data_IF_557105048478
#
_entry.id   IF_557105048478
#
_cell.length_a   1.000
_cell.length_b   1.000
_cell.length_c   1.000
_cell.angle_alpha   90.00
_cell.angle_beta   90.00
_cell.angle_gamma   90.00
#
_symmetry.space_group_name_H-M   'P 1'
#
loop_
_entity.id
_entity.type
_entity.pdbx_description
1 polymer ?
#
# COMPACT_ATOMS: atom_id res chain seq x y z
N UNK A 1 -1.53 8.19 2.24
CA UNK A 1 -2.42 8.59 0.83
C UNK A 1 -1.61 7.65 -0.42
N UNK A 2 -0.54 7.94 -1.01
CA UNK A 2 -0.05 7.26 -2.25
C UNK A 2 -0.24 5.90 -2.30
N UNK A 3 0.64 4.95 -1.21
CA UNK A 3 0.51 4.00 -1.19
C UNK A 3 -0.79 3.23 -1.06
N UNK A 4 -1.46 3.75 -0.53
CA UNK A 4 -2.93 3.14 0.17
C UNK A 4 -3.78 3.02 -1.16
N UNK A 5 -3.68 4.11 -2.10
CA UNK A 5 -4.31 4.28 -3.41
C UNK A 5 -3.73 3.36 -4.15
N UNK A 6 -2.60 3.09 -4.64
CA UNK A 6 -2.07 1.94 -5.12
C UNK A 6 -2.17 0.46 -4.79
N UNK A 7 -2.49 0.10 -3.93
CA UNK A 7 -3.22 -1.18 -3.23
C UNK A 7 -4.85 -1.32 -3.83
N UNK A 8 -5.36 -0.08 -3.32
CA UNK A 8 -6.90 0.17 -4.25
C UNK A 8 -7.28 -0.57 -5.60
N UNK A 9 -6.26 0.53 -6.16
CA UNK A 9 -6.23 0.10 -7.67
C UNK A 9 -5.43 -1.17 -7.99
N UNK A 10 -4.97 -1.84 -7.04
CA UNK A 10 -4.68 -3.38 -7.38
C UNK A 10 -5.73 -4.46 -6.96
N UNK A 11 -6.39 -4.04 -5.86
CA UNK A 11 -7.75 -4.77 -5.73
C UNK A 11 -8.24 -4.49 -6.38
N UNK A 12 -8.53 -3.91 -7.54
CA UNK A 12 -10.07 -3.81 -8.05
C UNK A 12 -9.78 -5.69 -9.26
N UNK A 13 -11.01 -5.42 -9.54
CA UNK A 13 -11.10 -6.93 -10.49
C UNK A 13 -10.63 -6.86 -11.81
N UNK A 14 -10.53 -5.51 -12.03
CA UNK A 14 -10.13 -5.03 -13.51
C UNK A 14 -8.35 -5.06 -13.24
N UNK A 15 -7.62 -5.00 -12.56
CA UNK A 15 -6.49 -4.16 -12.00
C UNK A 15 -5.44 -4.78 -13.01
N UNK A 16 -5.61 -6.19 -13.97
CA UNK A 16 -4.64 -5.94 -15.01
C UNK A 16 -5.12 -5.80 -16.67
N UNK A 17 -6.37 -5.30 -16.15
CA UNK A 17 -6.95 -5.60 -17.71
C UNK A 17 -6.84 -4.07 -18.28
N UNK A 18 -7.48 -4.09 -19.83
CA UNK A 18 -7.14 -2.76 -20.92
C UNK A 18 -7.91 -2.09 -19.93
N UNK A 19 -7.32 -0.60 -19.78
CA UNK A 19 -8.09 0.61 -19.02
C UNK A 19 -7.86 1.19 -17.36
N UNK A 20 -7.30 -0.21 -17.31
CA UNK A 20 -7.57 0.17 -15.50
C UNK A 20 -6.41 1.06 -14.88
N UNK A 21 -6.57 1.62 -14.14
CA UNK A 21 -5.15 2.48 -13.95
C UNK A 21 -4.17 1.96 -12.52
N UNK A 22 -4.02 0.85 -12.49
CA UNK A 22 -3.16 0.19 -11.99
C UNK A 22 -2.07 -0.22 -12.58
N UNK A 23 -1.75 -0.38 -13.69
CA UNK A 23 -0.73 -0.50 -14.71
C UNK A 23 -0.09 0.80 -15.03
N UNK A 24 -0.71 1.74 -15.55
CA UNK A 24 0.14 2.86 -14.87
C UNK A 24 0.33 3.64 -14.12
N UNK A 25 -0.18 3.59 -13.03
CA UNK A 25 0.29 3.62 -11.71
C UNK A 25 1.49 3.33 -11.00
N UNK A 26 1.43 1.59 -11.53
CA UNK A 26 3.10 1.02 -11.14
C UNK A 26 4.44 0.97 -12.11
N UNK A 27 3.65 1.92 -13.17
CA UNK A 27 4.74 2.02 -14.12
C UNK A 27 5.22 3.41 -13.65
N UNK A 28 4.89 4.39 -13.09
CA UNK A 28 4.98 5.49 -12.85
C UNK A 28 5.92 5.53 -11.26
N UNK A 29 5.74 4.34 -10.47
CA UNK A 29 5.97 4.31 -9.21
C UNK A 29 7.63 3.64 -9.58
N UNK A 30 7.50 2.95 -10.71
CA UNK A 30 8.79 2.51 -10.75
C UNK A 30 9.87 3.38 -11.51
N UNK A 31 9.19 4.55 -12.43
CA UNK A 31 10.17 6.02 -12.76
C UNK A 31 10.53 6.55 -11.38
N UNK A 32 9.35 6.45 -10.19
CA UNK A 32 9.47 7.52 -9.67
C UNK A 32 11.02 6.48 -8.55
N UNK A 33 10.67 6.03 -7.83
CA UNK A 33 11.82 4.91 -7.68
C UNK A 33 13.35 4.94 -7.91
N UNK A 34 12.99 5.20 -9.57
CA UNK A 34 14.82 5.55 -10.01
C UNK A 34 14.97 6.69 -10.06
N UNK A 35 14.07 8.36 -10.08
CA UNK A 35 14.39 9.14 -9.91
C UNK A 35 14.72 9.48 -8.58
N UNK A 36 14.09 9.10 -7.57
CA UNK A 36 14.28 9.10 -6.29
C UNK A 36 15.76 8.52 -6.10
N UNK A 37 16.23 7.09 -6.32
CA UNK A 37 17.57 6.73 -6.77
C UNK A 37 19.01 7.37 -7.04
N UNK A 38 18.27 7.97 -8.20
CA UNK A 38 18.87 8.77 -8.91
C UNK A 38 19.57 10.11 -7.53
N UNK A 39 18.57 11.04 -7.45
CA UNK A 39 18.41 12.27 -6.29
C UNK A 39 19.33 11.74 -5.09
N UNK A 40 18.90 10.83 -4.11
CA UNK A 40 19.60 10.59 -3.27
C UNK A 40 20.74 10.14 -3.27
N UNK A 41 21.54 8.79 -4.21
CA UNK A 41 22.67 9.16 -4.51
C UNK A 41 23.71 10.29 -5.26
N UNK A 42 23.30 11.28 -5.58
CA UNK A 42 23.86 12.49 -5.42
C UNK A 42 23.49 14.00 -5.14
N UNK A 43 23.10 13.27 -3.66
CA UNK A 43 22.53 14.61 -2.65
C UNK A 43 23.89 14.42 -1.54
N UNK A 44 24.01 15.19 -0.23
CA UNK A 44 24.52 14.57 1.00
C UNK A 44 23.34 14.28 1.68
N UNK A 45 22.40 14.35 1.22
CA UNK A 45 21.03 13.38 2.41
C UNK A 45 21.00 12.32 2.70
N UNK A 46 22.32 11.13 1.80
CA UNK A 46 21.88 9.54 1.96
C UNK A 46 23.08 9.19 2.29
N UNK A 47 23.76 8.34 3.02
CA UNK A 47 25.08 7.63 3.36
C UNK A 47 25.03 6.40 2.84
N UNK A 48 25.38 6.07 1.62
CA UNK A 48 25.64 5.10 0.54
C UNK A 48 26.73 3.71 1.22
N UNK A 49 27.47 4.55 2.37
CA UNK A 49 28.51 3.45 2.22
C UNK A 49 27.85 3.16 3.74
N UNK A 50 27.18 3.88 4.90
CA UNK A 50 26.48 3.48 6.03
C UNK A 50 25.01 2.53 5.33
N UNK A 51 24.38 3.21 4.81
CA UNK A 51 22.26 2.69 4.35
C UNK A 51 22.84 1.67 3.28
N UNK A 52 23.77 1.64 2.61
CA UNK A 52 23.77 1.35 0.67
C UNK A 52 22.47 2.01 0.04
N UNK A 53 22.72 1.54 -1.17
CA UNK A 53 21.94 2.07 -2.58
C UNK A 53 20.58 1.92 -2.00
N UNK A 54 19.63 3.55 -1.82
CA UNK A 54 18.57 3.31 -2.25
C UNK A 54 17.56 3.07 -2.79
N UNK A 55 16.55 2.41 -1.98
CA UNK A 55 15.98 1.30 -2.73
C UNK A 55 16.59 0.22 -3.47
N UNK A 56 17.56 -0.29 -3.06
CA UNK A 56 18.16 -1.59 -3.36
C UNK A 56 16.68 -2.61 -3.96
N UNK A 57 17.38 -3.83 -4.95
CA UNK A 57 16.80 -4.94 -5.50
C UNK A 57 16.01 -5.48 -4.03
N UNK A 58 16.75 -5.73 -2.37
CA UNK A 58 16.03 -6.12 -1.52
C UNK A 58 15.14 -5.52 -0.78
N UNK A 59 15.73 -4.08 -0.62
CA UNK A 59 14.42 -3.25 -0.26
C UNK A 59 12.90 -3.19 -1.13
N UNK A 60 13.50 -2.95 -2.61
CA UNK A 60 12.27 -3.45 -3.38
C UNK A 60 11.51 -4.71 -3.23
N UNK A 61 12.16 -5.67 -2.67
CA UNK A 61 11.61 -7.16 -2.79
C UNK A 61 10.61 -7.60 -1.22
N UNK A 62 11.72 -6.91 -0.52
CA UNK A 62 11.15 -6.53 0.95
C UNK A 62 9.79 -5.82 1.63
N UNK A 63 9.72 -4.42 0.43
CA UNK A 63 8.50 -4.06 0.60
C UNK A 63 7.29 -5.02 -0.28
N UNK A 64 7.59 -5.43 -1.02
CA UNK A 64 6.62 -6.47 -1.90
C UNK A 64 6.20 -7.23 -0.69
N UNK A 65 7.24 -7.56 -0.37
CA UNK A 65 7.39 -9.10 0.93
C UNK A 65 6.34 -8.52 1.59
N UNK A 66 6.34 -7.24 2.53
CA UNK A 66 5.49 -6.58 3.60
C UNK A 66 3.79 -6.28 2.91
N UNK A 67 4.22 -6.26 1.89
CA UNK A 67 2.30 -6.16 1.52
C UNK A 67 2.20 -7.14 1.15
N UNK A 68 2.52 -8.29 0.94
CA UNK A 68 2.12 -9.77 0.55
C UNK A 68 1.81 -10.49 1.96
N UNK A 69 2.64 -11.18 2.53
CA UNK A 69 2.59 -12.16 3.56
C UNK A 69 2.40 -11.38 4.69
N UNK A 70 3.04 -9.89 4.95
CA UNK A 70 2.57 -9.54 6.16
C UNK A 70 0.65 -8.89 6.51
N UNK A 71 0.17 -9.09 5.28
CA UNK A 71 -0.72 -8.87 5.19
C UNK A 71 -1.80 -10.02 5.45
N UNK A 72 -1.55 -11.28 4.78
CA UNK A 72 -1.98 -12.45 5.49
C UNK A 72 -1.66 -13.03 6.69
N UNK A 73 -0.75 -12.22 7.19
CA UNK A 73 -0.63 -12.07 8.85
C UNK A 73 -1.65 -11.65 9.55
N UNK A 74 -1.73 -10.49 8.96
CA UNK A 74 -2.59 -9.66 9.47
C UNK A 74 -4.29 -10.04 9.29
N UNK A 75 -4.54 -10.45 8.50
CA UNK A 75 -5.63 -11.14 8.22
C UNK A 75 -6.03 -12.13 8.94
N UNK A 76 -4.99 -12.74 9.25
CA UNK A 76 -5.06 -14.44 10.41
C UNK A 76 -5.09 -13.40 11.56
N UNK A 77 -4.65 -12.74 12.16
CA UNK A 77 -4.36 -12.13 13.50
C UNK A 77 -6.26 -11.30 13.26
N UNK A 78 -6.66 -10.86 12.16
CA UNK A 78 -8.03 -10.08 12.68
C UNK A 78 -9.18 -11.33 12.50
N UNK A 79 -8.75 -12.85 12.45
CA UNK A 79 -9.44 -13.85 12.13
C UNK A 79 -10.27 -14.25 10.80
N UNK A 80 -9.78 -13.64 9.92
CA UNK A 80 -10.19 -13.74 8.78
C UNK A 80 -9.84 -14.92 8.26
N UNK A 81 -10.07 -15.91 7.27
CA UNK A 81 -9.41 -17.15 7.21
C UNK A 81 -9.13 -17.25 5.29
N UNK A 82 -8.58 -16.92 5.43
CA UNK A 82 -7.75 -17.26 3.75
C UNK A 82 -7.02 -18.93 3.33
N UNK A 83 -8.29 -19.21 2.34
CA UNK A 83 -7.59 -20.54 1.95
C UNK A 83 -6.23 -20.18 1.13
N UNK A 84 -5.67 -21.83 1.28
CA UNK A 84 -4.13 -22.07 0.89
C UNK A 84 -4.37 -21.61 -1.14
N UNK A 85 -5.20 -21.52 -1.73
CA UNK A 85 -5.56 -21.11 -2.59
C UNK A 85 -5.55 -19.63 -3.57
N UNK A 86 -6.45 -18.90 -2.08
CA UNK A 86 -6.53 -17.50 -2.14
C UNK A 86 -4.98 -16.81 -1.51
N UNK A 87 -4.19 -17.51 -0.85
CA UNK A 87 -2.87 -17.30 -0.13
C UNK A 87 -1.97 -17.02 -1.31
N UNK A 88 -1.77 -17.98 -2.18
CA UNK A 88 -1.19 -18.46 -3.09
C UNK A 88 -1.83 -17.00 -4.24
N UNK A 89 -2.87 -16.95 -4.77
CA UNK A 89 -3.38 -16.05 -5.76
C UNK A 89 -2.86 -14.42 -5.21
N UNK A 90 -3.17 -14.14 -4.25
CA UNK A 90 -2.60 -13.13 -3.40
C UNK A 90 -0.96 -12.72 -3.63
N UNK A 91 -0.09 -13.89 -3.08
CA UNK A 91 1.32 -13.77 -3.58
C UNK A 91 1.42 -14.04 -4.97
N UNK A 92 0.50 -13.98 -5.74
CA UNK A 92 1.05 -14.25 -6.99
C UNK A 92 0.68 -12.98 -7.58
N UNK A 93 -0.18 -12.07 -7.46
CA UNK A 93 -0.44 -10.99 -7.49
C UNK A 93 0.07 -9.72 -7.39
N UNK A 94 0.84 -10.33 -6.29
CA UNK A 94 2.31 -8.88 -5.70
C UNK A 94 3.56 -9.41 -6.39
N UNK A 95 3.68 -10.92 -6.77
CA UNK A 95 5.08 -11.25 -7.26
C UNK A 95 4.69 -10.31 -8.63
N UNK A 96 3.72 -10.52 -9.48
CA UNK A 96 3.30 -9.85 -10.92
C UNK A 96 3.36 -8.00 -10.75
N UNK A 97 3.34 -7.56 -9.44
CA UNK A 97 3.37 -6.16 -8.88
C UNK A 97 5.05 -5.54 -9.39
N UNK A 98 5.71 -6.70 -8.03
CA UNK A 98 7.26 -6.68 -8.48
C UNK A 98 8.16 -6.71 -9.64
N UNK A 99 7.34 -7.44 -10.63
CA UNK A 99 8.19 -8.02 -12.20
C UNK A 99 7.57 -6.12 -12.61
N UNK A 100 6.28 -5.20 -12.37
CA UNK A 100 6.24 -4.22 -12.94
C UNK A 100 7.41 -3.39 -12.86
N UNK A 101 7.31 -3.28 -11.08
CA UNK A 101 7.70 -2.18 -10.65
C UNK A 101 9.61 -2.49 -10.80
N UNK A 102 9.92 -3.46 -11.61
CA UNK A 102 11.41 -3.81 -11.89
C UNK A 102 11.77 -4.78 -11.19
N UNK A 103 11.74 -5.74 -9.82
CA UNK A 103 12.13 -6.02 -8.98
C UNK A 103 12.92 -7.68 -9.85
N UNK A 104 14.06 -8.21 -9.58
CA UNK A 104 14.26 -9.49 -10.24
C UNK A 104 13.68 -10.43 -9.81
N UNK A 105 12.98 -11.34 -10.52
CA UNK A 105 12.31 -12.30 -10.13
C UNK A 105 12.67 -13.09 -10.14
N UNK A 106 14.56 -13.30 -10.19
CA UNK A 106 15.05 -14.38 -10.22
C UNK A 106 15.71 -14.62 -8.21
N UNK A 107 15.82 -13.16 -8.27
CA UNK A 107 16.29 -13.43 -7.01
C UNK A 107 15.19 -13.23 -5.42
N UNK A 108 13.54 -13.09 -6.17
CA UNK A 108 12.81 -12.48 -5.55
C UNK A 108 11.70 -13.83 -5.20
N UNK A 109 11.87 -14.03 -3.58
CA UNK A 109 10.74 -15.47 -3.67
C UNK A 109 9.57 -15.78 -4.36
N UNK A 110 9.49 -17.09 -4.89
CA UNK A 110 8.69 -18.17 -5.78
C UNK A 110 7.71 -18.37 -5.06
N UNK A 111 7.61 -18.61 -4.01
CA UNK A 111 6.42 -19.65 -3.45
C UNK A 111 6.27 -18.58 -2.16
N UNK A 112 4.99 -18.90 -1.37
CA UNK A 112 4.43 -18.73 0.09
C UNK A 112 6.10 -18.71 1.29
N UNK A 113 6.07 -20.17 1.20
CA UNK A 113 7.39 -20.27 1.98
C UNK A 113 8.84 -19.64 1.72
N UNK A 114 9.27 -19.66 1.16
CA UNK A 114 10.40 -18.82 0.87
C UNK A 114 10.17 -17.24 1.32
N UNK A 115 8.78 -16.92 0.67
CA UNK A 115 8.62 -15.58 1.09
C UNK A 115 8.38 -14.91 2.85
N UNK A 116 7.96 -16.25 3.34
CA UNK A 116 7.99 -16.21 4.80
C UNK A 116 9.58 -16.06 5.14
N UNK A 117 10.71 -16.96 4.35
CA UNK A 117 11.56 -17.11 4.87
C UNK A 117 12.98 -15.65 4.59
N UNK A 118 11.90 -15.63 3.93
CA UNK A 118 12.83 -14.08 3.78
C UNK A 118 12.25 -12.98 4.49
N UNK A 119 10.73 -12.91 4.51
CA UNK A 119 10.67 -11.63 5.73
C UNK A 119 11.19 -12.15 6.58
N UNK A 120 11.14 -13.20 7.42
CA UNK A 120 12.02 -13.30 8.83
C UNK A 120 13.23 -12.57 8.78
N UNK A 121 14.02 -12.89 7.95
CA UNK A 121 15.82 -12.22 8.00
C UNK A 121 15.58 -10.77 7.28
N UNK A 122 14.68 -10.55 6.32
CA UNK A 122 14.77 -9.18 6.11
C UNK A 122 14.10 -8.42 7.20
N UNK A 123 13.06 -8.61 8.13
CA UNK A 123 12.52 -7.83 9.58
C UNK A 123 13.49 -8.20 10.29
N UNK A 124 13.82 -9.33 10.40
CA UNK A 124 15.27 -9.11 11.49
C UNK A 124 16.16 -8.23 11.48
N UNK A 125 16.83 -8.04 10.44
CA UNK A 125 17.39 -7.10 9.94
C UNK A 125 17.44 -5.89 9.76
N UNK A 126 16.26 -5.72 9.35
CA UNK A 126 15.75 -4.20 8.67
C UNK A 126 15.08 -3.53 9.83
N UNK A 127 13.91 -4.26 10.47
CA UNK A 127 13.11 -3.55 11.79
C UNK A 127 13.76 -2.86 12.81
N UNK A 128 13.42 -1.53 13.12
CA UNK A 128 13.76 -0.97 14.78
C UNK A 128 13.17 0.15 14.84
N UNK A 129 13.67 0.72 16.33
CA UNK A 129 13.03 1.79 16.46
C UNK A 129 13.79 2.92 15.36
N UNK A 130 13.13 4.36 14.73
CA UNK A 130 13.19 5.35 13.24
C UNK A 130 12.60 6.41 14.08
N UNK A 131 13.50 7.77 13.84
CA UNK A 131 12.15 8.92 14.60
C UNK A 131 12.06 9.01 12.97
N UNK A 132 11.92 9.17 11.88
CA UNK A 132 11.29 9.01 10.90
C UNK A 132 9.94 8.36 10.63
N UNK A 133 10.12 7.28 11.05
CA UNK A 133 9.29 5.91 11.34
C UNK A 133 7.95 6.64 12.18
N UNK A 134 8.73 7.08 13.39
CA UNK A 134 7.42 7.61 14.66
C UNK A 134 6.60 8.83 13.66
N UNK A 135 7.20 10.16 12.99
CA UNK A 135 7.36 10.96 12.31
C UNK A 135 6.01 10.79 11.51
N UNK A 136 6.63 10.12 10.63
CA UNK A 136 5.51 9.21 9.41
C UNK A 136 4.50 8.77 10.04
N UNK A 137 4.41 7.71 10.70
CA UNK A 137 3.20 7.23 11.48
C UNK A 137 2.05 7.90 12.39
N UNK A 138 2.72 9.14 12.67
CA UNK A 138 2.04 10.20 13.67
C UNK A 138 1.18 10.74 12.22
N UNK A 139 1.73 11.31 11.14
CA UNK A 139 1.32 12.02 10.37
C UNK A 139 -0.19 10.98 9.42
N UNK A 140 0.42 9.89 9.46
CA UNK A 140 -0.71 8.65 9.10
C UNK A 140 -1.98 8.35 10.15
N UNK A 141 -1.63 8.47 11.20
CA UNK A 141 -2.50 8.46 12.03
C UNK A 141 -3.52 9.34 12.06
N UNK A 142 -3.27 10.67 12.19
CA UNK A 142 -3.35 12.08 11.94
C UNK A 142 -4.54 11.90 11.02
N UNK A 143 -3.66 11.41 9.46
CA UNK A 143 -4.81 11.36 8.61
C UNK A 143 -5.92 10.74 8.71
N UNK A 144 -6.08 9.12 9.41
CA UNK A 144 -7.06 8.25 9.75
C UNK A 144 -7.79 8.97 10.68
N UNK A 145 -7.73 9.76 11.64
CA UNK A 145 -8.34 10.43 12.77
C UNK A 145 -9.43 11.66 12.26
N UNK A 146 -8.75 12.22 11.00
CA UNK A 146 -9.38 13.55 10.29
C UNK A 146 -10.21 13.26 9.14
N UNK A 147 -10.46 11.29 8.86
CA UNK A 147 -11.23 10.66 8.20
C UNK A 147 -12.93 10.71 8.90
N UNK A 148 -12.92 10.74 9.52
CA UNK A 148 -14.33 10.08 10.78
C UNK A 148 -14.66 11.57 11.52
N UNK A 149 -15.31 12.50 11.35
CA UNK A 149 -16.36 13.63 12.04
C UNK A 149 -16.49 13.52 13.40
N UNK A 150 -15.38 13.98 14.43
CA UNK A 150 -15.46 13.73 15.48
C UNK A 150 -13.95 12.94 16.28
N UNK A 151 -13.95 13.12 17.83
CA UNK A 151 -12.44 12.68 18.35
C UNK A 151 -12.79 11.25 19.08
N UNK A 152 -14.03 10.97 18.68
CA UNK A 152 -14.42 10.12 20.08
C UNK A 152 -14.01 8.57 20.01
N UNK A 153 -13.41 8.11 18.35
CA UNK A 153 -13.83 7.07 18.16
C UNK A 153 -11.22 7.41 17.59
N UNK A 154 -10.96 8.09 17.74
CA UNK A 154 -9.50 8.77 17.22
C UNK A 154 -8.64 7.45 18.04
N UNK A 155 -8.64 7.11 19.04
CA UNK A 155 -8.01 5.69 19.62
C UNK A 155 -7.70 4.65 19.42
N UNK A 156 -8.83 4.40 18.17
CA UNK A 156 -9.61 2.68 18.00
C UNK A 156 -8.17 2.64 16.92
N UNK A 157 -7.80 3.78 15.91
CA UNK A 157 -6.65 3.96 14.52
C UNK A 157 -5.86 3.27 15.43
N UNK A 158 -5.15 4.11 16.71
CA UNK A 158 -3.54 3.43 17.74
C UNK A 158 -3.79 2.22 17.73
N UNK A 159 -5.02 2.35 18.09
CA UNK A 159 -5.31 0.53 19.38
C UNK A 159 -5.12 -0.24 17.85
N UNK A 160 -5.58 -0.50 16.95
CA UNK A 160 -5.65 -1.24 15.96
C UNK A 160 -4.29 -1.88 15.16
N UNK A 161 -3.33 -0.56 15.06
CA UNK A 161 -2.26 -0.72 14.28
C UNK A 161 -1.68 -1.30 15.67
N UNK A 162 -1.71 -1.03 16.78
CA UNK A 162 -0.88 -1.91 17.61
C UNK A 162 -1.07 -3.11 17.67
N UNK A 163 -2.55 -3.87 17.75
CA UNK A 163 -2.72 -4.94 17.69
C UNK A 163 -2.29 -5.75 16.60
N UNK A 164 -2.29 -5.12 15.07
CA UNK A 164 -2.01 -5.85 13.87
C UNK A 164 -0.59 -5.74 13.72
N UNK A 165 0.48 -4.84 14.69
CA UNK A 165 1.97 -5.06 14.74
C UNK A 165 2.46 -5.34 15.83
N UNK A 166 1.79 -5.67 16.81
CA UNK A 166 2.18 -5.98 17.96
C UNK A 166 2.69 -5.20 18.79
N UNK A 167 3.24 -4.94 20.32
CA UNK A 167 3.51 -4.15 21.28
C UNK A 167 5.13 -3.67 20.87
N UNK A 168 5.73 -4.28 20.31
CA UNK A 168 7.30 -4.22 20.14
C UNK A 168 7.18 -2.96 19.13
N UNK A 169 6.84 -3.28 18.25
CA UNK A 169 6.85 -2.41 16.81
C UNK A 169 5.72 -1.08 17.49
N UNK A 170 4.71 -1.20 18.30
CA UNK A 170 3.96 -0.15 18.53
C UNK A 170 4.91 0.70 19.57
N UNK A 171 5.37 0.28 20.25
CA UNK A 171 6.63 1.09 21.35
C UNK A 171 7.51 1.49 20.53
N UNK A 172 8.09 1.13 19.70
CA UNK A 172 9.17 2.21 18.86
C UNK A 172 8.75 2.77 17.81
N UNK A 173 7.30 3.17 17.15
CA UNK A 173 6.03 3.75 16.56
C UNK A 173 5.58 4.54 17.70
N UNK A 174 5.87 4.89 19.07
CA UNK A 174 5.07 5.81 19.95
C UNK A 174 3.69 5.60 19.96
N UNK A 175 3.28 4.50 19.75
CA UNK A 175 1.62 4.32 19.47
C UNK A 175 1.43 4.82 20.68
N UNK A 176 -0.03 5.17 21.16
CA UNK A 176 -0.62 5.64 22.47
C UNK A 176 -0.84 4.25 22.83
N UNK A 177 -1.14 3.68 24.01
CA UNK A 177 -1.98 2.75 24.66
C UNK A 177 -3.25 3.76 25.62
N UNK A 178 -4.51 2.39 25.29
CA UNK A 178 -5.48 3.11 25.64
C UNK A 178 -6.45 2.01 26.00
N UNK A 179 -7.81 2.21 26.65
CA UNK A 179 -9.03 1.35 26.87
C UNK A 179 -9.05 0.90 25.38
N UNK A 180 -9.08 1.36 24.60
CA UNK A 180 -9.33 0.75 23.06
C UNK A 180 -8.71 -0.20 22.95
N UNK A 181 -7.36 -0.68 23.30
CA UNK A 181 -6.59 -2.08 23.10
C UNK A 181 -7.33 -3.18 23.58
N UNK A 182 -7.87 -2.89 23.94
CA UNK A 182 -9.34 -4.31 24.74
C UNK A 182 -10.29 -4.30 23.38
N UNK A 183 -10.72 -2.82 23.30
CA UNK A 183 -11.51 -3.42 22.15
C UNK A 183 -10.72 -4.07 20.53
N UNK A 184 -9.50 -3.24 20.05
CA UNK A 184 -9.02 -3.42 19.07
C UNK A 184 -8.75 -5.27 19.15
N UNK A 185 -8.33 -5.87 20.23
CA UNK A 185 -8.62 -7.20 20.65
C UNK A 185 -9.70 -8.45 20.70
N UNK A 186 -10.72 -7.65 20.56
CA UNK A 186 -11.81 -8.46 20.74
C UNK A 186 -12.17 -8.35 19.14
N UNK A 187 -11.70 -7.78 18.19
CA UNK A 187 -11.96 -7.49 16.37
C UNK A 187 -12.12 -8.73 15.86
N UNK A 188 -11.19 -9.45 15.98
CA UNK A 188 -11.56 -10.75 15.50
C UNK A 188 -13.07 -11.80 15.82
N UNK A 189 -13.66 -11.53 16.75
CA UNK A 189 -14.38 -11.98 17.32
C UNK A 189 -15.80 -11.68 16.41
N UNK A 190 -15.80 -10.13 16.65
CA UNK A 190 -16.35 -9.44 15.76
C UNK A 190 -17.04 -9.88 14.46
N UNK A 191 -15.48 -9.60 13.82
CA UNK A 191 -15.21 -10.25 12.49
C UNK A 191 -16.32 -11.45 12.30
N UNK A 192 -15.73 -12.68 13.08
CA UNK A 192 -16.22 -13.80 12.35
C UNK A 192 -17.91 -14.05 12.74
N UNK A 193 -18.48 -13.18 13.62
CA UNK A 193 -20.24 -12.79 13.89
C UNK A 193 -20.49 -12.34 12.70
N UNK A 194 -19.74 -11.29 12.03
CA UNK A 194 -20.11 -11.25 10.83
C UNK A 194 -20.11 -11.85 9.76
N UNK A 195 -18.99 -12.27 9.22
CA UNK A 195 -18.64 -13.72 8.39
C UNK A 195 -19.77 -14.84 8.68
N UNK A 196 -20.11 -15.06 9.79
CA UNK A 196 -21.70 -16.00 10.14
C UNK A 196 -22.43 -15.54 9.76
N UNK A 197 -23.23 -14.19 9.94
CA UNK A 197 -24.28 -13.85 9.17
C UNK A 197 -24.07 -13.81 8.09
N UNK A 198 -22.90 -13.00 7.51
CA UNK A 198 -22.83 -13.40 5.90
C UNK A 198 -23.48 -14.82 5.12
N UNK A 199 -22.60 -16.07 5.87
CA UNK A 199 -22.52 -17.00 5.16
C UNK A 199 -23.89 -17.65 5.70
N UNK A 200 -24.95 -17.24 6.72
CA UNK A 200 -26.44 -17.61 6.81
C UNK A 200 -27.41 -17.47 6.30
N UNK A 201 -27.04 -15.73 5.99
CA UNK A 201 -28.08 -15.30 5.25
C UNK A 201 -28.04 -14.51 3.73
N UNK A 202 -28.52 -14.69 2.88
CA UNK A 202 -28.57 -13.48 1.61
C UNK A 202 -28.78 -12.88 1.24
N UNK A 203 -29.73 -12.24 2.44
CA UNK A 203 -29.93 -10.29 3.06
C UNK A 203 -28.73 -10.16 3.51
N UNK A 204 -27.89 -10.60 4.66
CA UNK A 204 -27.11 -10.40 5.66
C UNK A 204 -26.14 -10.22 4.40
N UNK A 205 -25.51 -10.89 3.75
CA UNK A 205 -24.22 -10.74 2.45
C UNK A 205 -24.27 -9.92 1.82
N UNK A 206 -25.76 -9.78 1.35
CA UNK A 206 -25.98 -8.21 0.05
C UNK A 206 -25.66 -6.61 0.84
N UNK A 207 -26.40 -7.18 2.71
CA UNK A 207 -25.96 -5.70 3.16
C UNK A 207 -24.82 -5.38 3.77
N UNK A 208 -23.62 -6.37 4.08
CA UNK A 208 -23.06 -6.33 4.57
C UNK A 208 -21.61 -6.04 3.29
N UNK A 209 -22.19 -6.73 1.93
CA UNK A 209 -20.93 -6.62 0.75
C UNK A 209 -21.55 -5.01 0.31
N UNK A 210 -22.93 -4.17 1.01
CA UNK A 210 -23.19 -2.59 0.43
C UNK A 210 -22.34 -2.35 1.51
N UNK A 211 -22.16 -2.36 2.80
CA UNK A 211 -21.43 -1.66 3.68
C UNK A 211 -20.14 -2.02 2.87
N UNK A 212 -19.36 -2.65 2.89
CA UNK A 212 -18.18 -2.74 2.55
C UNK A 212 -17.54 -1.84 1.56
N UNK A 213 -18.43 -2.04 0.25
CA UNK A 213 -18.36 -1.09 -0.64
C UNK A 213 -18.37 -0.17 -0.61
N UNK A 214 -19.74 0.74 0.29
CA UNK A 214 -19.45 2.27 0.45
C UNK A 214 -18.56 2.26 1.79
N UNK A 215 -18.00 1.38 2.41
CA UNK A 215 -16.49 1.97 3.60
C UNK A 215 -15.61 2.35 2.50
N UNK A 216 -14.94 1.10 1.46
CA UNK A 216 -14.17 1.17 0.96
C UNK A 216 -14.02 2.70 -0.44
N UNK A 217 -15.16 2.84 -0.80
CA UNK A 217 -15.41 4.41 -1.31
C UNK A 217 -15.33 5.22 -0.85
N UNK A 218 -15.71 5.29 0.42
CA UNK A 218 -15.84 6.51 1.80
C UNK A 218 -14.43 6.71 1.99
N UNK A 219 -13.53 5.74 2.07
CA UNK A 219 -12.04 5.30 2.53
C UNK A 219 -11.18 5.89 1.12
N UNK A 220 -11.33 5.91 0.14
CA UNK A 220 -10.85 5.69 -1.20
C UNK A 220 -11.13 7.56 -1.37
N UNK A 221 -11.62 7.60 -1.23
CA UNK A 221 -12.59 9.30 -1.20
C UNK A 221 -11.84 10.25 -0.18
N UNK A 222 -11.62 9.59 1.17
CA UNK A 222 -11.14 11.03 2.10
C UNK A 222 -9.46 10.48 1.90
N UNK A 223 -9.06 8.97 1.78
CA UNK A 223 -7.52 9.23 1.80
C UNK A 223 -7.01 9.99 0.35
N UNK A 224 -7.65 10.05 -0.49
CA UNK A 224 -7.31 11.21 -1.66
C UNK A 224 -7.72 12.33 -1.58
N UNK A 225 -8.50 12.97 -0.65
CA UNK A 225 -9.23 13.94 -0.50
C UNK A 225 -10.28 14.48 -1.81
N UNK A 226 -10.55 13.46 -2.50
CA UNK A 226 -11.06 13.42 -3.95
C UNK A 226 -10.20 13.87 -5.00
N UNK A 227 -8.66 13.53 -4.93
CA UNK A 227 -7.92 13.66 -5.76
C UNK A 227 -7.19 12.53 -6.54
N UNK A 228 -7.02 12.48 -7.29
CA UNK A 228 -6.47 10.78 -7.97
C UNK A 228 -4.72 11.71 -7.85
N UNK A 229 -4.04 11.06 -7.03
CA UNK A 229 -2.68 11.39 -6.63
C UNK A 229 -2.50 11.20 -7.98
N UNK A 230 -1.54 12.22 -8.49
CA UNK A 230 -0.74 12.40 -9.88
C UNK A 230 0.37 12.12 -9.40
N UNK A 231 1.39 10.72 -9.90
CA UNK A 231 2.90 10.22 -9.59
C UNK A 231 3.47 11.22 -10.52
N UNK A 232 3.07 12.86 -10.24
CA UNK A 232 3.81 13.81 -11.03
C UNK A 232 5.53 13.46 -10.86
N UNK A 233 5.90 13.65 -11.69
CA UNK A 233 7.68 14.46 -11.79
C UNK A 233 7.70 15.53 -10.75
N UNK A 234 8.48 16.01 -10.04
CA UNK A 234 8.47 16.71 -9.15
C UNK A 234 9.17 18.05 -10.05
N UNK A 235 8.33 19.25 -10.34
CA UNK A 235 8.60 20.42 -11.14
C UNK A 235 10.05 20.81 -11.62
N UNK A 236 10.97 20.49 -10.69
CA UNK A 236 12.12 20.92 -10.48
C UNK A 236 13.00 19.86 -11.53
N UNK A 237 12.57 18.72 -11.84
CA UNK A 237 12.76 17.67 -12.89
C UNK A 237 12.75 17.66 -14.26
N UNK A 238 11.20 18.30 -14.20
CA UNK A 238 10.89 18.62 -15.65
C UNK A 238 11.77 19.25 -16.19
N UNK A 239 11.91 20.48 -15.69
CA UNK A 239 12.92 21.04 -16.85
C UNK A 239 14.38 20.46 -17.19
N UNK A 240 14.99 19.64 -16.34
CA UNK A 240 16.22 19.25 -16.49
C UNK A 240 16.40 18.20 -17.56
N UNK A 241 14.79 17.11 -17.47
CA UNK A 241 14.98 16.18 -18.28
C UNK A 241 14.23 16.74 -20.21
N UNK A 242 13.73 17.67 -20.12
CA UNK A 242 12.96 18.31 -20.94
C UNK A 242 11.46 18.19 -20.99
N UNK A 243 10.84 17.19 -19.99
CA UNK A 243 9.46 16.89 -19.93
C UNK A 243 9.01 18.14 -19.69
N UNK A 244 7.65 18.71 -20.60
CA UNK A 244 7.09 20.17 -20.56
C UNK A 244 6.33 19.43 -19.66
N UNK A 245 5.60 20.37 -18.56
CA UNK A 245 4.59 20.06 -17.94
C UNK A 245 3.12 20.27 -18.87
N UNK A 246 2.64 19.48 -18.62
CA UNK A 246 1.52 19.35 -19.55
C UNK A 246 0.93 20.59 -20.57
N UNK A 247 0.80 19.57 -21.79
CA UNK A 247 0.75 20.16 -22.91
C UNK A 247 -0.85 21.08 -23.04
N UNK A 248 -1.31 22.46 -23.01
CA UNK A 248 -2.59 23.06 -22.79
C UNK A 248 -2.95 22.13 -22.93
N UNK A 249 -4.15 21.83 -22.20
CA UNK A 249 -5.85 21.90 -22.97
C UNK A 249 -6.02 22.00 -24.15
N UNK A 250 -5.83 22.84 -25.26
CA UNK A 250 -6.19 24.08 -26.27
C UNK A 250 -5.36 23.02 -27.67
N UNK A 251 -4.29 22.40 -26.78
CA UNK A 251 -3.58 21.57 -28.37
C UNK A 251 -4.00 20.58 -28.35
N UNK A 252 -5.30 20.38 -29.15
CA UNK A 252 -5.66 19.33 -29.74
C UNK A 252 -4.64 18.76 -30.73
N UNK A 253 -5.11 17.35 -30.75
CA UNK A 253 -4.32 16.46 -31.92
C UNK A 253 -5.30 16.71 -33.10
N UNK A 254 -4.45 16.89 -34.40
CA UNK A 254 -4.85 16.84 -35.53
C UNK A 254 -4.57 15.57 -36.29
N UNK A 255 -5.83 15.01 -36.48
CA UNK A 255 -5.05 13.46 -37.74
C UNK A 255 -4.32 14.57 -39.07
N UNK A 256 -3.24 13.28 -38.77
CA UNK A 256 -2.81 13.68 -40.56
C UNK A 256 -3.93 13.35 -41.37
N UNK A 257 -3.57 13.94 -42.75
CA UNK A 257 -4.35 14.10 -44.34
C UNK A 257 -4.00 11.81 -44.39
N UNK A 258 -5.76 11.64 -44.70
CA UNK A 258 -5.24 10.12 -45.18
C UNK A 258 -4.53 9.95 -46.30
N UNK A 259 -3.60 9.14 -46.48
CA UNK A 259 -3.13 8.54 -47.37
C UNK A 259 -3.71 7.84 -48.64
N UNK A 260 -4.74 7.51 -48.45
CA UNK A 260 -5.87 6.54 -49.27
C UNK A 260 -6.60 7.98 -50.08
N UNK A 261 -6.26 8.08 -51.34
CA UNK A 261 -7.25 9.15 -52.17
C UNK A 261 -8.18 7.94 -52.34
#
# INVERSE_FOLDING_TARGET
>A
ANTGQFVTYLMQTNAFEEGSKFIPAAQKVRLLHAAIRHHLTRSDHWDVEQDGVPLSQEDMIGGQICFSILVLDAMHRLGIHMSEEGAEAYYYAWRVVGAILGCDMEAAPSNLTEAREYADLYLLRNLGPSEDGVRLNQQLVKMYEDVVPGTLFDPIVAATIRFLVGDTIGDWLQLPRSAWDMAAKAMPHVLNVLETIEDSSPLGEWALDKAGSLLTTFELASLTRGRVMQYAIPEELKSEYGVRSQQSRTHRWTPPASTMV
#
